data_IF_616122178854
#
_entry.id   IF_616122178854
#
_cell.length_a   1.000
_cell.length_b   1.000
_cell.length_c   1.000
_cell.angle_alpha   90.00
_cell.angle_beta   90.00
_cell.angle_gamma   90.00
#
_symmetry.space_group_name_H-M   'P 1'
#
loop_
_entity.id
_entity.type
_entity.pdbx_description
1 polymer ?
#
# COMPACT_ATOMS: atom_id res chain seq x y z
N UNK A 1 26.28 26.21 -48.00
CA UNK A 1 25.40 27.17 -46.98
C UNK A 1 24.03 26.40 -47.00
N UNK A 2 22.66 26.53 -45.95
CA UNK A 2 22.09 25.79 -45.68
C UNK A 2 22.26 24.56 -45.11
N UNK A 3 21.94 24.41 -43.62
CA UNK A 3 21.69 24.54 -42.94
C UNK A 3 20.03 23.97 -42.69
N UNK A 4 19.37 23.04 -42.13
CA UNK A 4 18.04 22.45 -41.66
C UNK A 4 19.15 21.14 -40.80
N UNK A 5 18.88 21.62 -39.74
CA UNK A 5 18.28 21.74 -38.31
C UNK A 5 17.55 20.53 -37.91
N UNK A 6 17.42 19.55 -37.39
CA UNK A 6 17.12 18.73 -36.51
C UNK A 6 15.53 18.26 -36.27
N UNK A 7 15.25 16.91 -35.94
CA UNK A 7 14.00 16.47 -34.69
C UNK A 7 14.41 15.23 -34.14
N UNK A 8 15.33 15.26 -33.03
CA UNK A 8 15.31 14.77 -32.45
C UNK A 8 14.00 14.63 -31.23
N UNK A 9 13.02 13.69 -31.71
CA UNK A 9 11.84 13.94 -30.89
C UNK A 9 12.26 12.33 -29.62
N UNK A 10 12.98 13.46 -28.86
CA UNK A 10 12.99 12.78 -27.29
C UNK A 10 11.96 12.84 -26.85
N UNK A 11 11.22 11.16 -26.80
CA UNK A 11 10.13 11.61 -25.93
C UNK A 11 10.51 11.02 -24.74
N UNK A 12 10.41 12.01 -24.08
CA UNK A 12 10.67 11.95 -22.34
C UNK A 12 9.30 11.91 -21.47
N UNK A 13 9.10 11.01 -21.72
CA UNK A 13 7.37 10.89 -20.72
C UNK A 13 8.32 10.31 -19.50
N UNK A 14 9.44 11.73 -19.03
CA UNK A 14 8.76 11.33 -17.27
C UNK A 14 7.73 11.11 -17.13
N UNK A 15 7.47 9.36 -16.70
CA UNK A 15 6.57 8.99 -16.08
C UNK A 15 5.83 9.68 -14.92
N UNK A 16 5.15 10.68 -14.97
CA UNK A 16 4.29 11.62 -14.02
C UNK A 16 3.52 10.06 -13.29
N UNK A 17 3.69 9.48 -12.33
CA UNK A 17 2.56 8.44 -11.96
C UNK A 17 1.51 8.99 -11.61
N UNK A 18 0.60 8.85 -12.03
CA UNK A 18 -0.79 9.70 -11.94
C UNK A 18 -1.24 9.27 -10.93
N UNK A 19 -2.40 9.51 -9.49
CA UNK A 19 -2.53 9.13 -8.90
C UNK A 19 -3.95 7.92 -9.61
N UNK A 20 -4.68 7.10 -9.27
CA UNK A 20 -5.28 5.79 -9.61
C UNK A 20 -6.32 6.19 -9.24
N UNK A 21 -7.73 5.76 -9.69
CA UNK A 21 -9.14 5.47 -9.11
C UNK A 21 -8.89 4.21 -8.45
N UNK A 22 -9.54 3.98 -7.35
CA UNK A 22 -9.81 3.05 -6.89
C UNK A 22 -10.59 1.58 -8.09
N UNK A 23 -11.16 2.41 -8.52
CA UNK A 23 -12.22 1.81 -9.97
C UNK A 23 -11.34 1.27 -11.16
N UNK A 24 -10.19 2.03 -11.55
CA UNK A 24 -9.08 1.96 -12.64
C UNK A 24 -8.94 1.02 -12.77
N UNK A 25 -8.89 0.49 -14.31
CA UNK A 25 -9.15 -0.63 -15.18
C UNK A 25 -7.71 -1.08 -15.45
N UNK A 26 -6.82 -0.15 -14.96
CA UNK A 26 -5.37 -0.80 -15.10
C UNK A 26 -4.66 -1.46 -13.46
N UNK A 27 -5.85 -1.69 -12.88
CA UNK A 27 -5.89 -2.40 -11.45
C UNK A 27 -6.02 -4.14 -11.70
N UNK A 28 -4.72 -4.43 -12.02
CA UNK A 28 -5.09 -5.98 -12.11
C UNK A 28 -5.26 -6.86 -11.36
N UNK A 29 -4.33 -6.74 -9.85
CA UNK A 29 -4.14 -7.63 -8.78
C UNK A 29 -3.81 -6.45 -7.40
N UNK A 30 -4.78 -6.88 -6.81
CA UNK A 30 -4.30 -6.05 -5.33
C UNK A 30 -3.85 -7.67 -4.58
N UNK A 31 -2.63 -7.30 -3.65
CA UNK A 31 -1.89 -8.17 -2.64
C UNK A 31 -1.27 -7.00 -1.12
N UNK A 32 -1.82 -8.19 0.16
CA UNK A 32 -1.37 -7.64 1.47
C UNK A 32 -0.99 -7.89 1.56
N UNK A 33 0.24 -7.29 2.35
CA UNK A 33 1.20 -7.61 2.73
C UNK A 33 1.34 -7.36 4.55
N UNK A 34 2.02 -7.93 4.96
CA UNK A 34 2.57 -7.92 6.41
C UNK A 34 4.12 -7.52 6.57
N UNK A 35 4.66 -6.25 7.03
CA UNK A 35 6.07 -6.07 7.07
C UNK A 35 6.28 -5.58 8.39
N UNK A 36 7.78 -5.63 8.59
CA UNK A 36 8.95 -5.13 9.71
C UNK A 36 9.11 -3.51 8.34
N UNK A 37 8.31 -2.31 9.27
CA UNK A 37 8.63 -1.15 8.69
C UNK A 37 10.27 -0.24 9.31
N UNK A 38 10.55 -1.47 10.28
CA UNK A 38 11.96 -0.72 11.05
C UNK A 38 13.19 -1.24 10.22
N UNK A 39 12.91 -1.84 8.97
CA UNK A 39 13.81 -2.33 7.98
C UNK A 39 14.28 -1.38 6.99
N UNK A 40 14.02 -0.38 6.78
CA UNK A 40 13.87 0.77 6.37
C UNK A 40 13.92 2.23 7.03
N UNK A 41 14.78 3.08 6.83
CA UNK A 41 14.36 4.52 7.06
C UNK A 41 13.11 4.99 6.41
N UNK A 42 12.06 4.80 5.55
CA UNK A 42 11.17 5.08 5.08
C UNK A 42 10.15 3.74 5.00
N UNK A 43 9.35 4.38 6.23
CA UNK A 43 8.34 3.27 6.74
C UNK A 43 7.16 2.61 6.41
N UNK A 44 7.03 3.20 4.42
CA UNK A 44 6.20 2.86 3.50
C UNK A 44 6.27 2.08 3.05
N UNK A 45 5.27 1.33 2.51
CA UNK A 45 5.24 -0.25 2.29
C UNK A 45 5.77 -0.65 0.61
N UNK A 46 5.45 0.60 -0.04
CA UNK A 46 6.16 0.79 -1.41
C UNK A 46 7.43 2.40 -1.02
N UNK A 47 8.59 1.53 -1.53
CA UNK A 47 9.65 2.63 -1.96
C UNK A 47 9.81 2.97 -3.23
N UNK A 48 9.90 4.27 -3.76
CA UNK A 48 10.39 4.08 -5.55
C UNK A 48 10.56 2.97 -6.33
N UNK A 49 8.84 2.45 -6.41
CA UNK A 49 8.40 1.31 -7.36
C UNK A 49 8.89 -0.03 -6.72
N UNK A 50 9.32 -0.23 -5.67
CA UNK A 50 9.75 -1.48 -5.17
C UNK A 50 8.65 -1.86 -3.86
N UNK A 51 8.40 -3.04 -3.36
CA UNK A 51 8.22 -3.31 -1.81
C UNK A 51 9.53 -2.70 -0.73
N UNK A 52 8.39 -2.57 0.14
CA UNK A 52 9.97 -2.42 1.26
C UNK A 52 10.95 -3.59 1.50
N UNK A 53 11.79 -3.89 2.11
CA UNK A 53 12.67 -4.89 2.83
C UNK A 53 12.42 -5.46 3.53
N UNK A 54 11.59 -4.68 4.15
CA UNK A 54 11.38 -5.84 5.76
C UNK A 54 9.61 -6.62 5.07
N UNK A 55 9.24 -6.25 3.85
CA UNK A 55 8.47 -7.52 3.80
C UNK A 55 8.45 -9.16 3.93
N UNK A 56 7.50 -9.66 4.99
CA UNK A 56 8.02 -10.40 5.13
C UNK A 56 7.80 -11.93 3.73
N UNK A 57 6.45 -11.89 3.48
CA UNK A 57 6.44 -12.63 2.64
C UNK A 57 5.98 -11.95 1.07
N UNK A 58 7.25 -11.70 0.16
CA UNK A 58 7.08 -11.01 -1.12
C UNK A 58 6.09 -11.67 -2.09
N UNK A 59 5.53 -12.94 -1.99
CA UNK A 59 4.52 -13.21 -3.05
C UNK A 59 2.73 -12.25 -2.33
N UNK A 60 3.12 -11.97 -1.05
CA UNK A 60 2.26 -11.25 -0.90
C UNK A 60 0.87 -12.55 -0.59
N UNK A 61 -0.38 -11.90 -0.08
CA UNK A 61 -1.77 -12.92 -0.35
C UNK A 61 -2.07 -11.93 -1.51
N UNK A 62 -2.85 -12.88 -2.26
CA UNK A 62 -3.68 -11.95 -3.71
C UNK A 62 -4.95 -12.16 -2.91
N UNK A 63 -5.46 -10.84 -3.07
CA UNK A 63 -6.94 -10.89 -2.92
C UNK A 63 -7.50 -11.61 -3.85
N UNK A 64 -8.93 -12.03 -3.42
CA UNK A 64 -10.27 -12.39 -4.25
C UNK A 64 -10.98 -10.85 -4.58
N UNK A 65 -11.86 -10.81 -5.58
CA UNK A 65 -12.62 -9.92 -6.06
C UNK A 65 -13.17 -9.16 -5.19
N UNK A 66 -13.80 -9.96 -4.05
CA UNK A 66 -15.27 -9.92 -3.13
C UNK A 66 -14.34 -8.81 -1.90
N UNK A 67 -13.03 -9.31 -2.22
CA UNK A 67 -12.44 -8.53 -0.75
C UNK A 67 -11.88 -7.51 -1.41
N UNK A 68 -10.99 -7.09 -2.63
CA UNK A 68 -10.87 -6.12 -2.94
C UNK A 68 -11.95 -4.87 -3.41
N UNK A 69 -13.50 -5.49 -3.84
CA UNK A 69 -14.76 -4.76 -3.33
C UNK A 69 -14.37 -4.26 -1.97
N UNK A 70 -14.21 -5.14 -0.87
CA UNK A 70 -14.25 -4.88 0.48
C UNK A 70 -13.69 -3.88 0.95
N UNK A 71 -12.10 -4.29 0.48
CA UNK A 71 -11.30 -3.03 0.99
C UNK A 71 -11.21 -1.89 0.49
N UNK A 72 -12.06 -1.87 -0.93
CA UNK A 72 -12.16 -0.28 -1.85
C UNK A 72 -13.14 0.18 -1.04
N UNK A 73 -14.22 -0.43 -0.50
CA UNK A 73 -15.28 0.19 -0.50
C UNK A 73 -14.96 1.29 1.61
N UNK A 74 -14.19 0.03 1.94
CA UNK A 74 -13.36 0.52 3.12
C UNK A 74 -12.80 1.75 3.34
N UNK A 75 -11.42 2.25 2.18
CA UNK A 75 -11.05 2.97 1.96
C UNK A 75 -11.11 4.16 1.42
N UNK A 76 -12.08 4.28 0.25
CA UNK A 76 -12.90 5.45 -0.53
C UNK A 76 -13.58 6.31 0.23
N UNK A 77 -13.75 7.29 -0.25
CA UNK A 77 -13.92 8.66 0.26
C UNK A 77 -15.25 8.39 1.12
N UNK A 78 -15.56 8.57 2.37
CA UNK A 78 -16.74 8.32 3.04
C UNK A 78 -17.36 9.72 3.70
N UNK A 79 -18.64 9.72 4.11
CA UNK A 79 -18.82 11.26 4.75
C UNK A 79 -17.74 10.92 6.07
N UNK A 80 -17.43 12.48 6.11
CA UNK A 80 -17.40 12.47 7.69
C UNK A 80 -18.07 12.15 8.78
N UNK A 81 -17.29 11.37 9.68
CA UNK A 81 -18.04 10.93 11.01
C UNK A 81 -18.32 12.37 11.90
N UNK A 82 -19.75 12.24 12.52
CA UNK A 82 -19.73 13.34 13.30
C UNK A 82 -18.98 13.83 13.95
N UNK A 83 -18.45 12.83 14.82
CA UNK A 83 -17.02 13.25 15.67
C UNK A 83 -15.75 12.56 15.30
N UNK A 84 -14.42 13.89 14.98
CA UNK A 84 -13.62 13.17 14.46
C UNK A 84 -12.46 13.14 16.31
N UNK A 85 -12.62 11.84 16.55
CA UNK A 85 -11.29 11.61 18.00
C UNK A 85 -9.98 12.11 17.53
N UNK A 86 -9.16 12.47 18.44
CA UNK A 86 -8.18 12.69 18.33
C UNK A 86 -6.78 11.53 17.95
N UNK A 87 -6.42 11.75 16.92
CA UNK A 87 -5.27 10.51 16.54
C UNK A 87 -4.39 10.80 17.03
N UNK A 88 -3.59 9.91 17.85
CA UNK A 88 -2.15 9.43 18.54
C UNK A 88 -0.85 9.83 17.51
N UNK A 89 0.16 10.88 17.71
CA UNK A 89 1.05 11.25 17.11
C UNK A 89 1.99 9.98 17.11
N UNK A 90 1.67 8.84 16.22
CA UNK A 90 2.48 7.79 15.59
C UNK A 90 2.15 7.04 14.74
N UNK A 91 2.84 6.67 13.84
CA UNK A 91 2.15 6.18 12.59
C UNK A 91 3.71 4.93 12.79
N UNK A 92 3.31 3.60 12.81
CA UNK A 92 4.26 2.21 12.89
C UNK A 92 3.52 1.25 12.05
N UNK A 93 3.42 1.37 10.55
CA UNK A 93 2.50 0.41 9.95
C UNK A 93 3.02 -0.86 10.02
N UNK A 94 2.34 -1.84 9.88
CA UNK A 94 2.55 -2.90 9.33
C UNK A 94 2.24 -3.78 8.59
N UNK A 95 0.57 -3.44 8.14
CA UNK A 95 0.01 -3.99 6.85
C UNK A 95 -0.24 -2.80 5.84
N UNK A 96 -0.14 -3.93 4.50
CA UNK A 96 -0.40 -2.54 3.53
C UNK A 96 -1.03 -3.25 1.92
N UNK A 97 -1.69 -2.65 1.69
CA UNK A 97 -2.17 -2.90 0.25
C UNK A 97 -1.53 -2.62 -0.81
N UNK A 98 -1.13 -3.35 -2.25
CA UNK A 98 -0.87 -2.89 -3.05
C UNK A 98 -1.10 -3.41 -4.58
N UNK A 99 -1.57 -2.19 -5.01
CA UNK A 99 -2.53 -2.23 -6.18
C UNK A 99 -1.57 -2.18 -7.41
N UNK A 100 -1.09 -3.70 -8.08
CA UNK A 100 -0.28 -3.87 -9.57
C UNK A 100 -1.02 -3.69 -10.58
N UNK A 101 -0.57 -3.65 -11.83
CA UNK A 101 -1.33 -3.79 -12.87
C UNK A 101 -0.79 -5.23 -13.76
N UNK A 102 -0.76 -5.32 -14.92
CA UNK A 102 -0.69 -6.93 -15.38
C UNK A 102 0.68 -7.65 -15.84
N UNK A 103 1.40 -6.24 -15.92
CA UNK A 103 2.94 -6.57 -15.74
C UNK A 103 3.52 -6.68 -14.44
N UNK A 104 2.41 -6.44 -12.67
CA UNK A 104 3.31 -6.55 -12.12
C UNK A 104 3.84 -5.81 -11.17
N UNK A 105 3.55 -4.19 -11.89
CA UNK A 105 4.60 -2.79 -11.73
C UNK A 105 3.42 -2.50 -10.62
N UNK A 106 3.85 -1.76 -9.35
CA UNK A 106 3.26 -0.86 -8.39
C UNK A 106 2.19 -0.41 -9.11
N UNK A 107 0.87 0.42 -9.17
CA UNK A 107 0.23 1.49 -9.47
C UNK A 107 0.09 2.45 -7.85
N UNK A 108 -0.21 1.98 -6.82
CA UNK A 108 -0.48 2.46 -5.71
C UNK A 108 -0.59 1.26 -4.37
N UNK A 109 -0.50 1.95 -3.26
CA UNK A 109 -0.40 1.71 -1.97
C UNK A 109 -1.30 2.22 -1.02
N UNK A 110 -2.34 1.07 -0.23
CA UNK A 110 -2.93 1.90 1.19
C UNK A 110 -2.37 0.94 2.13
N UNK A 111 -1.85 1.78 3.54
CA UNK A 111 -1.14 0.92 4.38
C UNK A 111 -2.26 1.06 5.95
N UNK A 112 -2.07 0.58 6.70
CA UNK A 112 -2.67 0.87 7.99
C UNK A 112 -1.68 0.49 9.30
N UNK A 113 -2.05 1.60 9.73
CA UNK A 113 -1.42 1.17 11.79
C UNK A 113 -2.31 0.84 12.67
N UNK A 114 -2.64 -0.51 12.42
CA UNK A 114 -3.57 -1.23 13.30
C UNK A 114 -3.28 -0.94 15.06
N UNK A 115 -1.98 -0.17 16.07
CA UNK A 115 -2.27 0.14 16.93
C UNK A 115 -2.94 1.27 17.09
N UNK A 116 -2.06 2.02 16.17
CA UNK A 116 -2.42 3.59 16.31
C UNK A 116 -3.86 4.04 15.63
N UNK A 117 -4.71 3.19 15.04
CA UNK A 117 -5.72 3.69 14.12
C UNK A 117 -5.52 4.32 13.02
N UNK A 118 -4.01 4.40 12.60
CA UNK A 118 -3.64 5.45 11.41
C UNK A 118 -3.71 5.03 10.32
N UNK A 119 -3.99 5.40 8.84
CA UNK A 119 -3.87 4.83 7.51
C UNK A 119 -3.20 6.04 7.16
N UNK A 120 -2.36 5.44 5.47
CA UNK A 120 -1.68 6.25 4.72
C UNK A 120 -2.12 5.56 3.30
N UNK A 121 -2.46 6.70 2.16
CA UNK A 121 -2.45 6.15 1.21
C UNK A 121 -1.63 6.84 -0.21
N UNK A 122 -0.90 5.92 -1.08
CA UNK A 122 0.03 6.42 -2.04
C UNK A 122 -0.68 6.37 -3.78
N UNK A 123 -0.77 7.45 -4.07
CA UNK A 123 -1.14 7.73 -5.48
C UNK A 123 -2.92 6.82 -5.78
N UNK A 124 -3.39 7.24 -4.96
CA UNK A 124 -4.93 7.09 -4.73
C UNK A 124 -5.46 8.29 -4.93
N UNK A 125 -6.81 8.42 -5.36
CA UNK A 125 -7.01 9.94 -6.13
C UNK A 125 -8.54 9.97 -4.63
N UNK A 126 -9.09 9.14 -4.46
CA UNK A 126 -10.37 8.92 -3.98
C UNK A 126 -10.08 8.36 -2.46
N UNK A 127 -9.24 8.90 -1.94
CA UNK A 127 -8.65 8.28 -0.51
C UNK A 127 -9.68 9.26 0.67
N UNK A 128 -10.49 8.29 1.34
CA UNK A 128 -11.11 8.88 2.66
C UNK A 128 -9.81 9.92 3.76
N UNK A 129 -10.20 10.63 4.31
CA UNK A 129 -9.52 10.89 6.15
C UNK A 129 -9.83 9.64 6.89
N UNK A 130 -11.22 9.05 6.58
CA UNK A 130 -11.27 8.34 7.22
C UNK A 130 -11.97 6.69 6.84
N UNK A 131 -10.57 6.35 7.15
CA UNK A 131 -11.17 4.53 6.57
C UNK A 131 -11.76 3.34 7.85
N UNK A 132 -12.45 3.20 7.22
CA UNK A 132 -13.39 1.80 8.03
C UNK A 132 -12.29 0.84 8.64
N UNK A 133 -11.48 1.00 9.60
CA UNK A 133 -10.34 0.06 9.64
C UNK A 133 -11.06 -1.08 10.48
N UNK A 134 -12.38 -1.09 11.08
CA UNK A 134 -13.00 -2.45 11.40
C UNK A 134 -13.21 -3.02 10.29
N UNK A 135 -13.41 -2.88 8.79
CA UNK A 135 -13.23 -3.97 7.59
C UNK A 135 -12.57 -4.49 7.48
N UNK A 136 -11.23 -3.53 7.27
CA UNK A 136 -9.79 -3.93 7.22
C UNK A 136 -8.96 -4.48 8.11
N UNK A 137 -9.48 -4.00 9.43
CA UNK A 137 -9.43 -5.65 10.55
C UNK A 137 -9.72 -6.90 9.98
N UNK A 138 -10.75 -6.74 9.87
CA UNK A 138 -11.73 -8.30 9.05
C UNK A 138 -10.97 -8.61 8.42
N UNK A 139 -10.61 -7.89 7.24
CA UNK A 139 -10.10 -8.75 5.79
C UNK A 139 -8.51 -9.11 6.33
N UNK A 140 -7.75 -8.51 7.30
CA UNK A 140 -6.48 -8.87 7.51
C UNK A 140 -6.99 -10.53 8.16
N UNK A 141 -7.87 -10.52 9.23
CA UNK A 141 -8.25 -11.58 10.01
C UNK A 141 -8.33 -13.08 9.25
N UNK A 142 -9.22 -12.75 7.78
CA UNK A 142 -9.38 -13.47 6.59
C UNK A 142 -8.44 -13.73 6.15
N UNK A 143 -7.23 -13.32 5.65
CA UNK A 143 -5.89 -13.50 5.31
C UNK A 143 -5.42 -14.35 5.83
N UNK A 144 -5.32 -14.50 7.13
CA UNK A 144 -4.63 -15.11 8.61
C UNK A 144 -3.51 -14.55 8.94
N UNK A 145 -3.34 -13.21 7.97
CA UNK A 145 -2.23 -11.93 8.49
C UNK A 145 -2.30 -11.71 9.80
N UNK A 146 -0.89 -11.78 10.22
CA UNK A 146 -0.49 -11.92 11.86
C UNK A 146 -0.63 -10.23 12.17
N UNK A 147 -1.06 -10.21 13.56
CA UNK A 147 -1.28 -8.33 14.17
C UNK A 147 -0.54 -8.94 15.37
N UNK A 148 0.25 -8.25 15.58
CA UNK A 148 1.01 -8.23 16.93
C UNK A 148 1.22 -6.68 17.28
N UNK A 149 1.01 -7.01 19.05
CA UNK A 149 1.41 -5.74 19.35
C UNK A 149 2.90 -5.27 19.69
N UNK A 150 3.49 -4.15 19.23
CA UNK A 150 4.64 -3.59 19.29
C UNK A 150 5.25 -4.70 18.24
N UNK A 151 6.63 -3.80 18.10
CA UNK A 151 7.46 -4.08 16.61
C UNK A 151 8.27 -5.18 16.65
N UNK A 152 8.67 -6.11 17.69
CA UNK A 152 9.62 -7.02 17.96
C UNK A 152 8.98 -8.16 17.40
N UNK A 153 7.44 -8.53 17.44
CA UNK A 153 7.14 -9.63 16.69
C UNK A 153 7.40 -9.84 15.71
N UNK A 154 7.32 -8.66 14.93
CA UNK A 154 7.18 -8.18 13.24
C UNK A 154 8.51 -8.45 13.05
N UNK A 155 9.53 -8.08 13.74
CA UNK A 155 11.13 -8.07 13.65
C UNK A 155 11.53 -9.70 13.13
N UNK A 156 11.00 -10.10 14.56
CA UNK A 156 11.51 -11.73 14.63
C UNK A 156 10.80 -12.78 13.39
N UNK A 157 9.32 -12.15 12.75
CA UNK A 157 8.81 -12.71 12.03
C UNK A 157 9.88 -12.19 10.51
N UNK A 158 10.30 -11.00 10.53
CA UNK A 158 10.49 -11.21 9.40
C UNK A 158 12.43 -11.45 9.70
N UNK A 159 13.13 -11.69 10.02
CA UNK A 159 14.15 -12.38 10.59
C UNK A 159 13.66 -13.71 10.09
N UNK A 160 13.43 -14.56 10.70
CA UNK A 160 12.69 -15.98 10.52
C UNK A 160 12.57 -16.07 8.89
N UNK A 161 11.95 -15.47 8.40
CA UNK A 161 11.77 -15.56 7.23
C UNK A 161 12.77 -15.06 6.16
N UNK A 162 13.00 -14.62 6.29
CA UNK A 162 15.22 -14.01 5.86
C UNK A 162 15.90 -15.34 5.94
N UNK A 163 15.95 -15.53 6.83
CA UNK A 163 17.31 -17.03 7.29
C UNK A 163 17.16 -18.31 6.65
N UNK A 164 15.44 -18.56 5.84
CA UNK A 164 15.07 -19.50 4.97
C UNK A 164 15.53 -19.21 4.12
N UNK A 165 15.82 -18.17 3.12
CA UNK A 165 16.39 -17.93 1.80
C UNK A 165 17.85 -18.06 1.76
#
# INVERSE_FOLDING_TARGET
MKLIQALFALFCCAGMTLAIELSDPAIHEVRAYVYDYTQENKSHITINGRLHKGVINKAGFKLSPDQIKRLTKAIAKQPLPERIPPLPDCYWPHHGFVFYDKEGKILAHAEVCLQCNRHRGYSILELSFYWNLRDIRKLIGELKLPIFKGDEKYTQLYLKANVKR
#
